data_IF_562073815348
#
_entry.id   IF_562073815348
#
_cell.length_a   1.000
_cell.length_b   1.000
_cell.length_c   1.000
_cell.angle_alpha   90.00
_cell.angle_beta   90.00
_cell.angle_gamma   90.00
#
_symmetry.space_group_name_H-M   'P 1'
#
loop_
_entity.id
_entity.type
_entity.pdbx_description
1 polymer ?
#
# COMPACT_ATOMS: atom_id res chain seq x y z
N UNK A 1 1.59 -16.28 -5.11
CA UNK A 1 0.44 -16.42 -6.41
C UNK A 1 -0.29 -17.73 -6.16
N UNK A 2 0.50 -18.84 -6.15
CA UNK A 2 -0.55 -19.83 -6.32
C UNK A 2 -1.99 -20.35 -5.50
N UNK A 3 -1.91 -19.26 -4.28
CA UNK A 3 -3.38 -19.58 -3.53
C UNK A 3 -4.25 -17.65 -3.70
N UNK A 4 -3.67 -17.03 -4.75
CA UNK A 4 -4.67 -15.74 -5.19
C UNK A 4 -4.75 -16.28 -6.81
N UNK A 5 -3.77 -16.80 -7.22
CA UNK A 5 -3.97 -17.38 -9.08
C UNK A 5 -3.56 -15.77 -9.46
N UNK A 6 -2.91 -15.55 -9.04
CA UNK A 6 -1.99 -14.02 -9.77
C UNK A 6 -1.63 -14.38 -11.25
N UNK A 7 -1.99 -13.46 -12.27
CA UNK A 7 -1.60 -13.24 -13.35
C UNK A 7 -0.93 -12.18 -13.63
N UNK A 8 0.04 -12.06 -15.02
CA UNK A 8 0.56 -11.46 -15.45
C UNK A 8 -0.46 -9.72 -15.60
N UNK A 9 0.28 -8.77 -15.12
CA UNK A 9 -0.58 -7.69 -15.15
C UNK A 9 -1.75 -7.61 -13.88
N UNK A 10 -1.68 -8.28 -13.12
CA UNK A 10 -2.59 -8.45 -11.50
C UNK A 10 -1.80 -7.69 -10.44
N UNK A 11 -2.57 -7.45 -9.43
CA UNK A 11 -2.16 -6.94 -8.03
C UNK A 11 -2.72 -7.51 -7.34
N UNK A 12 -1.91 -7.77 -6.40
CA UNK A 12 -2.53 -8.00 -4.94
C UNK A 12 -2.34 -7.17 -3.85
N UNK A 13 -3.32 -6.96 -3.17
CA UNK A 13 -2.67 -5.84 -1.45
C UNK A 13 -3.02 -6.64 -0.83
N UNK A 14 -1.98 -6.83 0.34
CA UNK A 14 -2.48 -7.38 1.96
C UNK A 14 -2.73 -5.94 2.98
N UNK A 15 -3.65 -5.86 2.94
CA UNK A 15 -3.87 -4.92 4.24
C UNK A 15 -3.69 -5.48 5.51
N UNK A 16 -2.96 -4.89 6.32
CA UNK A 16 -2.72 -5.00 7.86
C UNK A 16 -1.62 -4.09 8.28
N UNK A 17 -1.45 -4.73 9.34
CA UNK A 17 -0.54 -3.79 10.47
C UNK A 17 0.76 -2.80 9.61
N UNK A 18 1.36 -3.89 8.53
CA UNK A 18 1.93 -3.27 7.63
C UNK A 18 1.53 -3.58 6.29
N UNK A 19 1.40 -3.23 5.64
CA UNK A 19 0.51 -3.38 4.27
C UNK A 19 1.94 -4.30 2.71
N UNK A 20 1.23 -5.02 2.46
CA UNK A 20 1.86 -5.80 1.34
C UNK A 20 1.64 -5.76 0.00
N UNK A 21 2.16 -4.83 -1.14
CA UNK A 21 1.43 -4.98 -2.82
C UNK A 21 2.90 -6.29 -3.41
N UNK A 22 1.76 -7.14 -3.99
CA UNK A 22 2.24 -8.40 -4.44
C UNK A 22 2.02 -8.17 -6.01
N UNK A 23 3.08 -8.63 -6.99
CA UNK A 23 3.07 -8.48 -8.52
C UNK A 23 3.51 -9.55 -9.32
N UNK A 24 3.24 -9.96 -10.00
CA UNK A 24 3.44 -10.84 -11.36
C UNK A 24 4.24 -9.91 -11.73
N UNK A 25 5.94 -10.17 -12.79
CA UNK A 25 6.54 -9.26 -12.82
C UNK A 25 7.36 -10.27 -14.08
N UNK A 26 7.54 -10.03 -15.58
CA UNK A 26 8.20 -11.08 -16.73
C UNK A 26 9.68 -10.77 -16.78
N UNK A 27 10.37 -9.38 -15.75
CA UNK A 27 11.90 -8.82 -16.20
C UNK A 27 11.78 -8.23 -14.57
N UNK A 28 13.30 -9.63 -14.62
CA UNK A 28 14.12 -9.21 -12.96
C UNK A 28 14.67 -7.67 -12.97
N UNK A 29 13.74 -6.89 -12.68
CA UNK A 29 14.91 -5.66 -12.43
C UNK A 29 15.05 -4.98 -11.04
N UNK A 30 16.20 -5.65 -10.44
CA UNK A 30 16.71 -4.92 -9.29
C UNK A 30 16.22 -3.52 -8.72
N UNK A 31 16.08 -2.75 -7.78
CA UNK A 31 15.64 -1.66 -6.87
C UNK A 31 16.65 -1.59 -5.91
N UNK A 32 16.88 -0.20 -5.49
CA UNK A 32 17.03 0.28 -4.16
C UNK A 32 15.80 -0.29 -2.53
N UNK A 33 14.63 -0.66 -3.45
CA UNK A 33 13.56 -0.37 -2.52
C UNK A 33 12.81 -2.06 -3.05
N UNK A 34 11.76 -2.64 -2.21
CA UNK A 34 11.32 -3.94 -2.36
C UNK A 34 11.99 -5.14 -2.63
N UNK A 35 11.55 -6.60 -2.73
CA UNK A 35 11.94 -7.52 -2.91
C UNK A 35 11.49 -8.15 -4.69
N UNK A 36 12.45 -9.02 -5.77
CA UNK A 36 12.18 -9.45 -6.32
C UNK A 36 12.93 -11.10 -6.04
N UNK A 37 11.85 -12.12 -6.24
CA UNK A 37 12.10 -13.64 -6.12
C UNK A 37 11.58 -14.05 -7.18
N UNK A 38 11.94 -15.57 -7.53
CA UNK A 38 11.81 -15.64 -8.60
C UNK A 38 9.72 -16.24 -8.02
N UNK A 39 9.11 -16.11 -9.49
CA UNK A 39 7.69 -16.91 -9.20
C UNK A 39 7.64 -18.09 -9.15
N UNK A 40 6.88 -18.30 -7.98
CA UNK A 40 6.45 -19.76 -7.40
C UNK A 40 5.56 -20.65 -8.17
N UNK A 41 4.86 -20.14 -8.71
CA UNK A 41 4.00 -20.66 -10.00
C UNK A 41 4.69 -20.70 -11.58
N UNK A 42 5.24 -19.86 -12.05
CA UNK A 42 5.89 -19.61 -13.43
C UNK A 42 6.88 -19.46 -13.51
N UNK A 43 7.87 -20.67 -13.95
CA UNK A 43 9.24 -20.24 -14.11
C UNK A 43 9.98 -19.14 -14.69
N UNK A 44 8.63 -18.57 -16.01
CA UNK A 44 9.48 -17.47 -16.53
C UNK A 44 9.09 -16.18 -16.02
N UNK A 45 8.61 -16.11 -15.25
CA UNK A 45 8.12 -15.14 -14.54
C UNK A 45 8.68 -14.75 -13.00
N UNK A 46 8.89 -13.45 -12.28
CA UNK A 46 9.30 -13.00 -10.98
C UNK A 46 8.28 -12.69 -10.42
N UNK A 47 8.29 -12.64 -9.07
CA UNK A 47 7.47 -12.01 -8.17
C UNK A 47 8.02 -10.59 -7.40
N UNK A 48 7.25 -9.78 -7.13
CA UNK A 48 7.53 -8.71 -7.10
C UNK A 48 6.90 -8.49 -5.71
N UNK A 49 7.82 -7.86 -4.79
CA UNK A 49 7.47 -7.67 -3.42
C UNK A 49 7.46 -5.82 -2.81
N UNK A 50 6.75 -5.37 -2.73
CA UNK A 50 7.05 -3.87 -1.41
C UNK A 50 5.87 -3.87 -0.59
N UNK A 51 6.89 -3.53 0.76
CA UNK A 51 6.19 -3.84 2.03
C UNK A 51 5.95 -2.26 2.37
N UNK A 52 5.14 -1.91 2.99
CA UNK A 52 4.87 -0.20 3.57
C UNK A 52 4.69 -0.43 5.20
N UNK A 53 5.35 0.13 5.68
CA UNK A 53 5.33 -0.39 7.00
C UNK A 53 3.99 0.41 8.09
N UNK A 54 3.52 1.73 7.12
CA UNK A 54 2.16 2.97 7.77
C UNK A 54 1.10 2.07 7.14
N UNK A 55 0.46 0.94 7.90
CA UNK A 55 -1.14 -0.08 7.44
C UNK A 55 -2.06 1.08 8.06
N UNK A 56 -2.72 -0.10 8.94
CA UNK A 56 -3.67 -0.05 9.38
C UNK A 56 -3.86 0.51 10.53
N UNK A 57 -2.66 0.75 11.48
CA UNK A 57 -2.67 1.56 12.32
C UNK A 57 -3.00 3.46 12.39
N UNK A 58 -2.35 3.76 10.74
CA UNK A 58 -2.35 4.60 10.54
C UNK A 58 -3.43 5.50 10.18
N UNK A 59 -4.10 4.41 9.43
CA UNK A 59 -5.60 4.23 8.67
C UNK A 59 -6.71 4.92 9.72
N UNK A 60 -6.39 3.99 10.93
CA UNK A 60 -6.81 3.92 12.04
C UNK A 60 -7.04 5.61 12.94
N UNK A 61 -6.12 5.72 13.09
CA UNK A 61 -5.70 7.02 13.75
C UNK A 61 -6.56 8.06 12.56
N UNK A 62 -5.87 8.00 11.25
CA UNK A 62 -6.84 9.38 10.25
C UNK A 62 -7.98 9.36 10.52
N UNK A 63 -8.59 8.19 10.71
CA UNK A 63 -10.36 7.82 11.06
C UNK A 63 -10.80 8.46 12.13
N UNK A 64 -9.76 8.30 13.22
CA UNK A 64 -10.30 9.38 14.46
C UNK A 64 -9.87 10.51 14.75
N UNK A 65 -8.97 11.41 13.60
CA UNK A 65 -8.14 12.17 13.56
C UNK A 65 -9.35 13.42 12.95
N UNK A 66 -10.11 12.46 11.66
CA UNK A 66 -11.26 13.54 11.43
C UNK A 66 -12.52 13.52 11.76
N UNK A 67 -12.61 12.80 12.76
CA UNK A 67 -13.68 12.45 13.52
C UNK A 67 -14.75 11.39 13.48
N UNK A 68 -14.56 10.28 12.22
CA UNK A 68 -14.90 8.91 12.11
C UNK A 68 -15.25 8.13 13.34
N UNK A 69 -15.99 8.44 13.99
CA UNK A 69 -16.00 7.11 15.14
C UNK A 69 -16.40 5.76 14.47
N UNK A 70 -16.68 5.09 13.48
CA UNK A 70 -16.00 3.67 12.66
C UNK A 70 -15.91 3.67 11.26
N UNK A 71 -15.90 2.57 10.30
CA UNK A 71 -15.05 2.52 8.96
C UNK A 71 -16.74 2.91 8.74
N UNK A 72 -17.73 2.80 8.69
CA UNK A 72 -18.95 3.13 7.80
C UNK A 72 -19.06 4.81 7.83
N UNK A 73 -18.81 5.35 8.58
CA UNK A 73 -18.72 6.93 8.87
C UNK A 73 -17.40 7.24 7.90
N UNK A 74 -16.30 6.85 7.66
CA UNK A 74 -15.23 6.80 7.38
C UNK A 74 -15.10 6.96 5.56
N UNK A 75 -16.07 5.67 5.51
CA UNK A 75 -16.50 5.35 4.23
C UNK A 75 -17.63 6.28 3.41
N UNK A 76 -18.40 6.56 4.07
CA UNK A 76 -19.30 8.16 3.53
C UNK A 76 -18.45 9.31 4.05
N UNK A 77 -17.44 9.57 4.67
CA UNK A 77 -16.84 11.09 4.75
C UNK A 77 -15.99 10.45 2.67
N UNK A 78 -15.55 9.59 2.29
CA UNK A 78 -14.55 9.29 0.98
C UNK A 78 -15.33 9.39 0.25
N UNK A 79 -16.60 8.81 0.24
CA UNK A 79 -17.78 8.88 -1.03
C UNK A 79 -18.16 10.44 -1.47
N UNK A 80 -17.74 11.12 -0.58
CA UNK A 80 -18.52 12.81 -0.32
C UNK A 80 -17.27 13.43 -1.12
N UNK A 81 -16.23 12.75 -0.81
CA UNK A 81 -14.88 13.51 -1.49
C UNK A 81 -14.42 13.39 -2.95
N UNK A 82 -14.58 14.43 -3.51
CA UNK A 82 -14.49 13.98 -5.11
C UNK A 82 -13.24 13.49 -5.18
N UNK A 83 -12.92 12.80 -6.74
CA UNK A 83 -11.31 12.44 -6.75
C UNK A 83 -10.76 13.07 -6.99
N UNK A 84 -9.30 12.89 -6.39
CA UNK A 84 -8.65 13.84 -6.20
C UNK A 84 -8.37 15.13 -4.98
N UNK A 85 -9.40 14.46 -4.34
CA UNK A 85 -9.09 15.54 -3.15
C UNK A 85 -8.88 16.38 -3.21
N UNK A 86 -9.46 17.31 -4.51
CA UNK A 86 -9.12 18.91 -4.62
C UNK A 86 -7.81 19.10 -5.20
N UNK A 87 -6.61 18.78 -5.09
CA UNK A 87 -5.62 18.67 -5.31
C UNK A 87 -4.34 18.64 -3.94
N UNK A 88 -5.12 18.33 -3.10
CA UNK A 88 -4.44 18.13 -1.46
C UNK A 88 -4.05 16.83 -1.22
N UNK A 89 -2.62 17.09 -0.94
CA UNK A 89 -1.77 15.57 -0.94
C UNK A 89 -1.44 15.89 0.40
N UNK A 90 -1.61 14.17 0.66
CA UNK A 90 -1.03 13.81 2.33
C UNK A 90 -0.34 12.51 2.01
N UNK A 91 0.69 12.61 2.64
CA UNK A 91 1.44 11.36 2.86
C UNK A 91 1.71 11.54 4.58
N UNK A 92 1.05 10.18 5.35
CA UNK A 92 1.36 9.94 6.88
C UNK A 92 2.58 8.57 7.17
N UNK A 93 3.33 8.68 8.10
CA UNK A 93 4.22 7.99 8.38
C UNK A 93 4.11 8.34 9.70
N UNK A 94 3.64 7.02 10.54
CA UNK A 94 3.38 7.46 12.15
C UNK A 94 4.98 6.76 12.56
N UNK A 95 5.22 5.69 12.30
CA UNK A 95 6.74 5.26 12.12
C UNK A 95 7.61 5.63 10.92
N UNK A 96 8.71 5.14 11.11
CA UNK A 96 9.66 5.23 9.60
C UNK A 96 9.36 4.45 8.62
N UNK A 97 9.22 5.07 7.24
CA UNK A 97 8.68 4.19 6.23
C UNK A 97 9.77 3.52 5.65
N UNK A 98 9.31 2.28 4.90
CA UNK A 98 10.41 1.48 4.04
C UNK A 98 10.44 1.55 2.97
N UNK A 99 9.37 1.74 2.23
CA UNK A 99 9.49 2.17 1.11
C UNK A 99 8.22 3.92 0.44
N UNK A 100 9.04 4.60 -0.09
CA UNK A 100 10.36 4.92 0.19
C UNK A 100 10.67 5.22 1.92
N UNK A 101 12.30 5.25 1.69
CA UNK A 101 12.80 5.57 3.12
C UNK A 101 13.11 6.66 3.23
N UNK A 102 11.79 6.78 4.24
CA UNK A 102 11.24 8.59 4.95
C UNK A 102 11.20 8.48 6.26
N UNK A 103 11.29 9.39 6.77
CA UNK A 103 11.30 9.59 8.26
C UNK A 103 9.78 9.52 8.62
N UNK A 104 9.66 9.06 10.06
CA UNK A 104 7.99 9.66 10.46
C UNK A 104 8.02 10.93 10.64
N UNK A 105 6.16 11.36 10.01
CA UNK A 105 5.94 12.79 9.80
C UNK A 105 4.09 12.74 8.92
N UNK A 106 3.39 13.93 8.84
CA UNK A 106 2.30 13.99 8.63
C UNK A 106 2.60 15.25 7.37
N UNK A 107 3.01 14.99 6.20
CA UNK A 107 3.50 16.06 5.11
C UNK A 107 2.15 16.59 3.78
N UNK A 108 1.96 17.51 4.18
CA UNK A 108 0.58 17.90 3.78
C UNK A 108 0.76 19.12 2.67
N UNK A 109 0.21 19.08 1.67
CA UNK A 109 0.79 20.22 0.11
C UNK A 109 -1.11 20.52 -0.67
#
# INVERSE_FOLDING_TARGET
MAGLCLQQGEVAISLGTSDTVLVSVSQYTPALEGHIFRNPVDLNAFMGMLCFKNGSFTRDRIRRAIGASDWESFAEILSKTPPGNNGNIGFYFDDNEIVPNVSRGDYRF
#
